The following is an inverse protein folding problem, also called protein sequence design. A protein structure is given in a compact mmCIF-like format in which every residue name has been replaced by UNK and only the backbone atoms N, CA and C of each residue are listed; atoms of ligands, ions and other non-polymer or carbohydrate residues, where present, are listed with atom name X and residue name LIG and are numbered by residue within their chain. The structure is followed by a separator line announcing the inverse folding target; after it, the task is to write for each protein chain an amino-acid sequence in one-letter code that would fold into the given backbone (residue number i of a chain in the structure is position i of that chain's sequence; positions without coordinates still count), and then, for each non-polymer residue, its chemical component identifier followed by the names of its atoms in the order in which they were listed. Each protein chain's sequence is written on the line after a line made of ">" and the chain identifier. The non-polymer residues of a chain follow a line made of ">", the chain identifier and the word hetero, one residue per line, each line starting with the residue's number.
data_IF_409631621402
#
_entry.id   IF_409631621402
#
_cell.length_a   1.000
_cell.length_b   1.000
_cell.length_c   1.000
_cell.angle_alpha   90.00
_cell.angle_beta   90.00
_cell.angle_gamma   90.00
#
_symmetry.space_group_name_H-M   'P 1'
#
loop_
_entity.id
_entity.type
_entity.pdbx_description
1 polymer ?
#
# COMPACT_ATOMS: atom_id res chain seq x y z
N UNK A 1 3.26 25.15 11.47
CA UNK A 1 5.18 24.68 11.02
C UNK A 1 5.74 23.52 12.09
N UNK A 2 4.56 22.79 13.23
CA UNK A 2 5.49 21.89 13.83
C UNK A 2 5.78 20.49 13.05
N UNK A 3 4.95 20.26 12.10
CA UNK A 3 5.32 18.97 11.41
C UNK A 3 6.74 18.57 10.63
N UNK A 4 6.87 20.09 10.62
CA UNK A 4 8.60 20.19 9.39
C UNK A 4 9.54 19.77 10.47
N UNK A 5 9.54 20.44 11.91
CA UNK A 5 10.30 20.66 12.94
C UNK A 5 10.24 19.08 13.13
N UNK A 6 9.05 18.38 13.34
CA UNK A 6 8.78 16.76 13.37
C UNK A 6 9.74 15.26 12.55
N UNK A 7 9.39 15.80 11.57
CA UNK A 7 9.77 15.33 9.96
C UNK A 7 11.76 15.22 10.28
N UNK A 8 12.38 16.48 10.47
CA UNK A 8 13.63 16.91 10.52
C UNK A 8 14.01 15.76 11.79
N UNK A 9 13.25 15.73 12.71
CA UNK A 9 14.25 14.79 14.20
C UNK A 9 13.74 13.34 13.56
N UNK A 10 13.01 12.84 12.58
CA UNK A 10 12.76 11.17 12.12
C UNK A 10 13.33 11.29 11.33
N UNK A 11 14.13 11.85 10.38
CA UNK A 11 14.81 11.70 9.46
C UNK A 11 15.84 10.65 9.43
N UNK A 12 16.45 11.10 10.66
CA UNK A 12 17.57 10.12 11.08
C UNK A 12 17.42 8.55 11.11
N UNK A 13 16.05 8.55 12.02
CA UNK A 13 15.55 6.97 11.99
C UNK A 13 15.01 5.76 10.31
N UNK A 14 14.66 7.22 9.87
CA UNK A 14 13.91 6.18 8.39
C UNK A 14 15.11 6.30 7.84
N UNK A 15 16.58 6.70 7.81
CA UNK A 15 17.27 6.14 7.38
C UNK A 15 18.36 5.47 7.68
N UNK A 16 18.31 5.37 8.69
CA UNK A 16 18.94 3.88 9.75
C UNK A 16 18.11 2.64 9.02
N UNK A 17 16.43 2.87 9.34
CA UNK A 17 15.86 1.57 8.83
C UNK A 17 15.95 1.30 7.44
N UNK A 18 16.12 2.41 6.63
CA UNK A 18 16.32 2.02 5.16
C UNK A 18 17.89 1.24 4.80
N UNK A 19 19.12 1.78 6.08
CA UNK A 19 20.49 0.66 5.56
C UNK A 19 20.04 -0.20 6.32
N UNK A 20 19.52 -0.61 7.49
CA UNK A 20 19.35 -1.76 8.19
C UNK A 20 18.39 -3.11 6.98
N UNK A 21 17.10 -2.27 6.56
CA UNK A 21 16.80 -3.20 5.40
C UNK A 21 17.92 -3.36 4.27
N UNK A 22 18.61 -2.33 3.58
CA UNK A 22 19.13 -2.59 2.41
C UNK A 22 20.26 -3.63 2.79
N UNK A 23 20.89 -4.03 3.85
CA UNK A 23 22.01 -4.32 4.31
C UNK A 23 21.82 -5.80 4.53
N UNK A 24 20.57 -5.98 4.98
CA UNK A 24 19.97 -7.21 4.86
C UNK A 24 19.68 -8.07 4.06
N UNK A 25 20.68 -9.36 3.83
CA UNK A 25 20.39 -10.15 2.62
C UNK A 25 19.52 -11.32 2.62
N UNK A 26 18.58 -11.08 3.70
CA UNK A 26 17.18 -12.10 3.43
C UNK A 26 16.26 -11.07 3.47
N UNK A 27 16.65 -9.50 3.05
CA UNK A 27 15.36 -8.74 2.75
C UNK A 27 14.93 -9.43 1.58
N UNK A 28 13.71 -9.63 1.87
CA UNK A 28 12.56 -9.14 0.45
C UNK A 28 11.69 -8.25 0.44
N UNK A 29 11.23 -7.94 -0.92
CA UNK A 29 10.18 -6.67 -1.47
C UNK A 29 8.85 -7.27 -0.45
N UNK A 30 8.32 -6.03 0.48
CA UNK A 30 7.06 -6.37 0.73
C UNK A 30 5.82 -6.53 0.08
N UNK A 31 5.12 -7.60 -0.57
CA UNK A 31 4.06 -7.91 -1.30
C UNK A 31 3.07 -8.05 -0.12
N UNK A 32 1.84 -6.77 0.50
CA UNK A 32 1.12 -7.64 1.32
C UNK A 32 -0.24 -8.48 0.37
N UNK A 33 -0.99 -8.98 0.64
CA UNK A 33 -2.18 -9.66 -0.30
C UNK A 33 -2.96 -9.51 0.52
N UNK A 34 -4.42 -8.80 0.01
CA UNK A 34 -5.79 -8.51 0.31
C UNK A 34 -6.37 -9.62 0.27
N UNK A 35 -7.27 -10.14 0.94
CA UNK A 35 -8.48 -11.25 1.02
C UNK A 35 -9.13 -10.93 0.30
N UNK A 36 -10.22 -11.24 -0.78
CA UNK A 36 -10.97 -10.83 -1.60
C UNK A 36 -12.27 -11.39 -0.09
N UNK A 37 -13.37 -10.60 0.25
CA UNK A 37 -14.45 -10.87 0.72
C UNK A 37 -15.51 -10.12 -0.12
N UNK A 38 -15.74 -9.65 -1.01
CA UNK A 38 -16.74 -8.65 -2.27
C UNK A 38 -17.59 -10.37 -2.79
N UNK A 39 -18.53 -9.63 -3.57
CA UNK A 39 -19.81 -10.62 -4.23
C UNK A 39 -18.96 -11.80 -4.93
N UNK A 40 -19.39 -12.74 -5.34
CA UNK A 40 -19.09 -13.83 -5.91
C UNK A 40 -19.23 -13.16 -7.40
N UNK A 41 -18.79 -13.99 -9.08
CA UNK A 41 -19.20 -13.77 -9.48
C UNK A 41 -19.91 -13.40 -10.43
N UNK A 42 -20.48 -12.48 -10.19
CA UNK A 42 -21.95 -11.64 -11.41
C UNK A 42 -21.57 -12.21 -12.33
N UNK A 43 -22.62 -12.33 -13.49
CA UNK A 43 -23.45 -12.46 -14.74
C UNK A 43 -24.12 -11.00 -15.29
N UNK A 44 -22.87 -10.43 -16.15
CA UNK A 44 -23.12 -9.32 -16.54
C UNK A 44 -24.37 -9.42 -17.30
N UNK A 45 -25.92 -9.04 -16.98
CA UNK A 45 -27.15 -9.19 -17.76
C UNK A 45 -27.06 -8.14 -18.51
N UNK A 46 -27.25 -7.97 -19.91
CA UNK A 46 -27.13 -7.01 -20.75
C UNK A 46 -27.73 -5.69 -20.27
N UNK A 47 -29.32 -6.07 -19.74
CA UNK A 47 -30.05 -4.91 -18.96
C UNK A 47 -29.21 -3.74 -18.15
N UNK A 48 -27.58 -4.43 -17.70
CA UNK A 48 -26.61 -3.38 -16.95
C UNK A 48 -26.67 -2.05 -17.57
N UNK A 49 -26.34 -2.38 -18.88
CA UNK A 49 -25.56 -1.53 -19.92
C UNK A 49 -26.49 -0.12 -19.68
N UNK A 50 -27.92 -0.48 -19.67
CA UNK A 50 -29.10 0.87 -19.74
C UNK A 50 -28.92 1.77 -18.43
N UNK A 51 -28.00 1.72 -17.62
CA UNK A 51 -28.43 2.49 -16.27
C UNK A 51 -26.97 3.76 -16.12
N UNK A 52 -25.95 3.42 -17.49
CA UNK A 52 -24.95 4.05 -17.09
C UNK A 52 -24.90 5.47 -17.84
N UNK A 53 -26.34 5.72 -18.67
CA UNK A 53 -26.42 6.56 -19.38
C UNK A 53 -27.14 7.80 -18.60
#
# INVERSE_FOLDING_TARGET
>A
MFTVMFALGRLPGWIAHWKEAREDPRFKLQRPRQIYVGPNMRVLRDEDKTREH
#
